data_IF_826935276353
#
_entry.id   IF_826935276353
#
_cell.length_a   1.000
_cell.length_b   1.000
_cell.length_c   1.000
_cell.angle_alpha   90.00
_cell.angle_beta   90.00
_cell.angle_gamma   90.00
#
_symmetry.space_group_name_H-M   'P 1'
#
loop_
_entity.id
_entity.type
_entity.pdbx_description
1 polymer ?
#
# COMPACT_ATOMS: atom_id res chain seq x y z
N UNK A 1 0.15 11.12 24.70
CA UNK A 1 1.31 10.76 24.34
C UNK A 1 1.22 10.94 22.71
N UNK A 2 1.32 11.87 22.39
CA UNK A 2 1.31 12.42 21.00
C UNK A 2 2.24 11.46 20.20
N UNK A 3 1.24 10.57 19.54
CA UNK A 3 2.46 9.70 18.56
C UNK A 3 2.82 10.72 17.26
N UNK A 4 4.19 10.85 17.75
CA UNK A 4 4.77 11.61 16.42
C UNK A 4 4.66 11.01 15.19
N UNK A 5 3.85 11.95 13.74
CA UNK A 5 3.54 11.11 12.88
C UNK A 5 4.69 10.46 12.21
N UNK A 6 4.81 9.66 12.22
CA UNK A 6 6.53 8.85 11.63
C UNK A 6 6.51 8.81 9.49
N UNK A 7 7.20 9.98 9.40
CA UNK A 7 7.73 10.28 8.16
C UNK A 7 7.84 8.82 7.42
N UNK A 8 7.68 8.58 6.43
CA UNK A 8 8.56 7.09 5.64
C UNK A 8 8.62 8.43 4.28
N UNK A 9 10.28 8.17 3.87
CA UNK A 9 10.76 8.86 2.70
C UNK A 9 11.77 7.99 2.11
N UNK A 10 11.40 8.10 1.01
CA UNK A 10 12.01 6.59 -0.08
C UNK A 10 12.23 7.17 -1.38
N UNK A 11 13.26 8.42 -1.08
CA UNK A 11 14.21 9.39 -2.29
C UNK A 11 14.67 8.16 -3.60
N UNK A 12 15.47 7.07 -3.18
CA UNK A 12 16.11 6.41 -4.22
C UNK A 12 14.92 5.62 -5.23
N UNK A 13 13.50 4.91 -4.08
CA UNK A 13 12.46 4.30 -5.27
C UNK A 13 11.63 5.48 -6.19
N UNK A 14 11.78 6.78 -5.77
CA UNK A 14 11.31 7.62 -6.57
C UNK A 14 11.14 7.63 -7.98
N UNK A 15 12.57 7.68 -8.66
CA UNK A 15 13.41 7.55 -9.78
C UNK A 15 13.04 6.49 -10.40
N UNK A 16 12.66 5.38 -9.70
CA UNK A 16 12.33 4.36 -10.24
C UNK A 16 10.45 4.22 -10.45
N UNK A 17 9.94 4.58 -9.77
CA UNK A 17 8.39 4.93 -10.11
C UNK A 17 8.02 5.70 -11.04
N UNK A 18 9.09 6.97 -11.29
CA UNK A 18 9.04 7.69 -12.46
C UNK A 18 8.80 7.08 -13.66
N UNK A 19 9.50 6.19 -14.45
CA UNK A 19 9.49 5.52 -15.65
C UNK A 19 8.17 5.02 -15.60
N UNK A 20 7.68 4.44 -14.34
CA UNK A 20 6.02 3.51 -14.75
C UNK A 20 4.55 4.62 -14.51
N UNK A 21 5.26 5.44 -14.18
CA UNK A 21 3.84 7.19 -14.91
C UNK A 21 3.23 7.21 -16.05
N UNK A 22 4.13 6.47 -17.28
CA UNK A 22 3.26 6.29 -18.48
C UNK A 22 2.67 5.05 -18.55
N UNK A 23 2.57 4.17 -17.42
CA UNK A 23 1.51 2.77 -17.12
C UNK A 23 0.92 3.16 -15.90
N UNK A 24 -0.27 3.97 -15.57
CA UNK A 24 -0.68 3.77 -14.07
C UNK A 24 -0.99 2.47 -13.66
N UNK A 25 -1.23 1.53 -14.38
CA UNK A 25 -2.02 0.23 -14.05
C UNK A 25 -0.55 -0.42 -13.84
N UNK A 26 0.47 -0.17 -14.27
CA UNK A 26 1.58 -0.71 -13.52
C UNK A 26 2.20 -0.29 -12.72
N UNK A 27 2.11 1.21 -12.72
CA UNK A 27 2.65 1.83 -11.19
C UNK A 27 1.70 1.38 -10.32
N UNK A 28 0.30 1.33 -10.36
CA UNK A 28 -0.60 0.97 -9.40
C UNK A 28 -0.20 -0.54 -8.42
N UNK A 29 0.22 -1.30 -9.39
CA UNK A 29 0.48 -2.53 -9.02
C UNK A 29 2.04 -2.79 -8.13
N UNK A 30 3.07 -1.78 -8.41
CA UNK A 30 3.96 -2.01 -7.81
C UNK A 30 3.98 -1.12 -6.54
N UNK A 31 2.94 -0.41 -6.24
CA UNK A 31 2.41 0.15 -5.05
C UNK A 31 1.92 -0.22 -4.36
N UNK A 32 0.89 -1.13 -4.66
CA UNK A 32 -0.28 -2.30 -4.16
C UNK A 32 1.13 -3.46 -3.46
N UNK A 33 1.89 -3.88 -4.52
CA UNK A 33 2.38 -5.07 -3.97
C UNK A 33 3.79 -4.23 -2.76
N UNK A 34 4.15 -3.11 -3.14
CA UNK A 34 5.22 -2.54 -1.49
C UNK A 34 4.24 -2.71 -0.15
N UNK A 35 2.63 -1.75 -0.48
CA UNK A 35 2.27 -2.06 0.34
C UNK A 35 1.27 -3.35 1.10
N UNK A 36 1.26 -3.76 0.37
CA UNK A 36 1.18 -5.41 0.72
C UNK A 36 1.93 -6.36 1.10
N UNK A 37 3.28 -6.10 1.13
CA UNK A 37 4.41 -6.91 1.71
C UNK A 37 4.82 -6.33 3.04
N UNK A 38 4.35 -5.20 3.67
CA UNK A 38 4.45 -4.51 4.73
C UNK A 38 4.66 -5.58 6.29
N UNK A 39 3.06 -5.75 6.12
CA UNK A 39 2.49 -7.11 7.03
C UNK A 39 3.27 -8.46 6.76
N UNK A 40 3.78 -8.85 6.16
CA UNK A 40 4.81 -10.00 5.95
C UNK A 40 6.31 -9.62 5.95
N UNK A 41 6.91 -8.70 6.00
CA UNK A 41 8.12 -7.96 6.31
C UNK A 41 7.95 -7.31 7.98
N UNK A 42 7.00 -7.27 8.61
CA UNK A 42 6.54 -6.79 9.97
C UNK A 42 6.96 -8.04 10.63
N UNK A 43 6.12 -9.00 10.33
CA UNK A 43 5.89 -10.71 10.95
C UNK A 43 7.29 -11.28 11.11
N UNK A 44 8.37 -11.18 10.10
CA UNK A 44 9.59 -11.48 9.47
C UNK A 44 10.43 -10.63 11.05
N UNK A 45 9.96 -9.19 10.74
CA UNK A 45 11.22 -8.99 11.72
C UNK A 45 10.66 -8.91 13.18
N UNK A 46 9.56 -8.78 13.17
CA UNK A 46 9.49 -9.43 15.04
C UNK A 46 9.91 -10.70 15.39
N UNK A 47 10.26 -11.58 14.30
CA UNK A 47 10.39 -12.99 14.48
C UNK A 47 12.08 -12.87 14.97
N UNK A 48 12.68 -11.59 14.55
CA UNK A 48 13.89 -11.58 14.97
C UNK A 48 14.19 -10.47 16.10
N UNK A 49 15.70 -10.82 16.15
CA UNK A 49 16.28 -9.33 17.20
C UNK A 49 15.95 -8.17 16.22
N UNK A 50 15.58 -7.31 17.36
CA UNK A 50 15.51 -5.61 16.83
C UNK A 50 15.98 -4.97 15.97
N UNK A 51 17.51 -5.51 15.69
CA UNK A 51 18.30 -5.22 15.00
C UNK A 51 18.51 -5.83 13.41
N UNK A 52 17.49 -6.82 13.35
CA UNK A 52 17.38 -7.53 12.58
C UNK A 52 17.26 -6.95 10.94
N UNK A 53 18.15 -6.97 10.06
CA UNK A 53 18.10 -6.01 8.72
C UNK A 53 17.46 -6.96 7.95
N UNK A 54 15.60 -6.64 7.18
CA UNK A 54 14.70 -6.84 6.72
C UNK A 54 15.61 -7.27 5.57
N UNK A 55 14.91 -8.83 4.25
CA UNK A 55 15.36 -9.02 3.52
C UNK A 55 13.65 -9.82 2.69
N UNK A 56 13.68 -8.84 1.87
CA UNK A 56 12.50 -8.85 0.84
C UNK A 56 12.61 -10.71 0.23
N UNK A 57 11.05 -10.97 0.21
CA UNK A 57 11.19 -12.60 -0.04
C UNK A 57 11.42 -12.48 -1.71
N UNK A 58 12.33 -13.58 -2.08
CA UNK A 58 12.77 -13.13 -3.81
C UNK A 58 12.20 -13.60 -4.40
N UNK A 59 10.84 -13.92 -4.02
CA UNK A 59 9.57 -14.69 -4.88
C UNK A 59 8.66 -13.30 -5.73
N UNK A 60 9.00 -12.36 -4.97
CA UNK A 60 8.18 -10.95 -6.37
C UNK A 60 9.21 -10.15 -6.61
N UNK A 61 9.46 -10.54 -7.86
CA UNK A 61 9.88 -9.85 -9.29
C UNK A 61 9.24 -8.05 -9.16
N UNK A 62 9.49 -7.38 -8.24
CA UNK A 62 9.54 -6.09 -8.46
C UNK A 62 10.09 -5.12 -9.43
N UNK A 63 9.53 -4.45 -10.40
CA UNK A 63 10.41 -3.62 -11.14
C UNK A 63 11.47 -2.79 -10.94
N UNK A 64 11.25 -2.26 -9.74
CA UNK A 64 12.41 -1.37 -8.57
C UNK A 64 13.20 -1.94 -7.57
N UNK A 65 13.90 -1.50 -7.69
CA UNK A 65 15.32 -1.89 -6.33
C UNK A 65 14.24 -1.89 -5.23
N UNK A 66 14.39 -2.51 -4.42
CA UNK A 66 13.26 -2.89 -3.17
C UNK A 66 14.26 -2.82 -1.88
N UNK A 67 15.50 -2.58 -1.95
CA UNK A 67 16.67 -2.83 -0.75
C UNK A 67 16.54 -1.04 0.29
N UNK A 68 16.04 0.13 -0.49
CA UNK A 68 15.92 1.05 -0.08
C UNK A 68 14.91 0.86 1.15
N UNK A 69 13.65 0.20 0.44
CA UNK A 69 12.38 0.53 1.11
C UNK A 69 12.69 -0.78 2.09
N UNK A 70 12.94 -1.84 1.97
CA UNK A 70 13.28 -2.49 3.53
C UNK A 70 14.14 -2.30 4.39
N UNK A 71 15.32 -1.16 3.78
CA UNK A 71 15.84 -0.84 4.80
C UNK A 71 15.27 0.54 5.74
N UNK A 72 14.26 0.94 5.25
CA UNK A 72 13.52 2.22 5.69
C UNK A 72 12.88 1.58 6.47
N UNK A 73 12.30 0.50 6.28
CA UNK A 73 10.85 -0.12 7.07
C UNK A 73 12.20 -0.72 8.25
N UNK A 74 13.24 -1.26 7.80
CA UNK A 74 13.92 -2.30 9.09
C UNK A 74 14.11 -1.03 9.98
N UNK A 75 14.69 -0.04 9.58
CA UNK A 75 14.89 1.75 10.74
C UNK A 75 13.78 1.97 11.38
N UNK A 76 12.79 2.16 11.29
CA UNK A 76 11.39 2.14 11.34
C UNK A 76 10.75 1.60 12.14
N UNK A 77 10.90 -0.30 11.85
CA UNK A 77 10.53 -0.95 13.04
C UNK A 77 11.55 -1.41 14.39
N UNK A 78 12.66 -0.55 13.97
CA UNK A 78 13.61 -0.49 15.31
C UNK A 78 13.44 0.05 16.10
N UNK A 79 12.74 1.92 15.35
CA UNK A 79 12.20 2.92 16.16
C UNK A 79 11.49 2.25 17.04
N UNK A 80 10.33 2.01 16.40
CA UNK A 80 8.89 1.25 16.81
C UNK A 80 9.06 0.24 18.27
N UNK A 81 10.20 -0.75 18.21
CA UNK A 81 10.35 -1.72 19.08
C UNK A 81 10.95 -0.79 20.16
N UNK A 82 12.02 -0.10 19.75
CA UNK A 82 12.57 0.63 20.93
C UNK A 82 11.75 1.44 21.82
N UNK A 83 10.46 2.06 21.07
CA UNK A 83 9.60 2.87 22.06
C UNK A 83 8.76 2.03 22.55
N UNK A 84 8.24 0.83 22.25
CA UNK A 84 7.23 0.10 23.19
C UNK A 84 8.37 -0.76 24.07
N UNK A 85 9.88 -0.70 23.83
CA UNK A 85 10.46 -1.62 24.59
C UNK A 85 10.48 -3.33 23.83
N UNK A 86 10.30 -3.26 23.18
CA UNK A 86 11.05 -4.64 22.28
C UNK A 86 11.87 -5.17 22.08
N UNK A 87 13.01 -5.46 22.62
CA UNK A 87 14.14 -6.01 22.25
C UNK A 87 14.05 -7.61 21.79
N UNK A 88 13.49 -8.42 22.43
CA UNK A 88 13.87 -9.54 22.03
C UNK A 88 13.04 -10.40 21.21
N UNK A 89 13.23 -10.85 20.03
CA UNK A 89 12.40 -11.83 19.20
C UNK A 89 10.61 -12.00 19.82
N UNK A 90 10.34 -11.74 19.31
CA UNK A 90 8.90 -12.41 19.39
C UNK A 90 8.73 -13.91 18.41
N UNK A 91 8.23 -15.10 19.64
CA UNK A 91 7.65 -16.73 18.60
C UNK A 91 6.84 -16.72 18.02
N UNK A 92 7.49 -17.10 16.95
CA UNK A 92 6.75 -17.40 15.83
C UNK A 92 5.43 -17.95 15.60
N UNK A 93 4.50 -17.65 15.33
CA UNK A 93 2.95 -17.78 15.58
C UNK A 93 2.44 -19.38 15.54
N UNK A 94 3.17 -19.88 14.14
CA UNK A 94 3.54 -21.48 14.37
C UNK A 94 3.78 -22.44 15.48
N UNK A 95 4.60 -22.05 16.47
CA UNK A 95 4.82 -22.31 17.52
C UNK A 95 4.10 -21.76 18.97
N UNK A 96 2.99 -20.64 19.23
CA UNK A 96 2.45 -20.55 19.63
C UNK A 96 1.21 -21.47 20.29
N UNK A 97 0.59 -21.28 21.40
CA UNK A 97 -0.64 -21.72 21.40
C UNK A 97 -1.72 -20.39 21.38
N UNK A 98 -3.29 -20.52 20.98
CA UNK A 98 -4.14 -19.79 20.80
C UNK A 98 -4.28 -18.06 21.39
N UNK A 99 -3.72 -18.62 22.58
CA UNK A 99 -3.50 -17.32 23.95
C UNK A 99 -2.99 -16.84 23.70
N UNK A 100 -1.25 -17.14 23.18
CA UNK A 100 0.09 -16.38 23.22
C UNK A 100 0.09 -15.84 22.12
N UNK A 101 -0.57 -16.57 21.13
CA UNK A 101 -0.40 -15.40 19.82
C UNK A 101 -1.05 -13.93 19.89
N UNK A 102 -1.90 -13.32 21.19
CA UNK A 102 -2.93 -11.98 21.26
C UNK A 102 -2.02 -11.90 21.39
N UNK A 103 -1.01 -11.32 22.00
CA UNK A 103 0.02 -10.34 21.95
C UNK A 103 0.63 -9.85 21.15
N UNK A 104 1.55 -10.97 20.68
CA UNK A 104 2.11 -10.91 19.08
C UNK A 104 1.35 -10.08 18.19
N UNK A 105 -0.27 -10.65 17.90
CA UNK A 105 -1.28 -10.01 16.95
C UNK A 105 -1.62 -8.06 17.09
N UNK A 106 -1.56 -8.38 18.23
CA UNK A 106 -1.85 -6.84 19.22
C UNK A 106 -0.79 -5.83 18.11
N UNK A 107 0.48 -6.10 18.52
CA UNK A 107 1.77 -4.98 17.88
C UNK A 107 1.79 -5.25 17.03
N UNK A 108 1.53 -6.92 16.20
CA UNK A 108 1.89 -6.94 14.48
C UNK A 108 0.91 -5.31 13.82
N UNK A 109 -0.37 -5.55 14.18
CA UNK A 109 -1.69 -4.85 13.94
C UNK A 109 -1.32 -3.17 14.12
N UNK A 110 -0.87 -2.92 15.40
CA UNK A 110 -0.32 -1.88 15.78
C UNK A 110 0.26 -1.11 14.49
N UNK A 111 1.75 -1.75 14.21
CA UNK A 111 2.56 -1.66 13.27
C UNK A 111 2.65 -1.63 12.00
N UNK A 112 1.48 -2.21 11.71
CA UNK A 112 1.25 -2.50 10.45
C UNK A 112 0.25 -0.94 10.02
N UNK A 113 -0.32 -0.84 11.21
CA UNK A 113 -1.31 0.89 11.17
C UNK A 113 -0.34 1.80 10.60
N UNK A 114 0.56 1.76 11.44
CA UNK A 114 1.54 3.35 11.69
C UNK A 114 2.19 3.08 10.11
N UNK A 115 2.93 1.59 9.72
CA UNK A 115 3.61 1.85 8.33
C UNK A 115 2.79 1.69 7.59
N UNK A 116 1.66 1.17 7.24
CA UNK A 116 0.59 1.76 6.03
C UNK A 116 0.28 2.83 5.96
N UNK A 117 0.19 3.57 6.85
CA UNK A 117 -0.61 4.97 7.33
C UNK A 117 0.89 6.12 6.72
N UNK A 118 1.92 5.99 6.83
CA UNK A 118 2.92 6.16 6.65
C UNK A 118 3.61 6.24 5.19
N UNK A 119 3.54 5.05 4.82
CA UNK A 119 3.55 4.47 3.20
C UNK A 119 2.78 5.38 2.43
N UNK A 120 0.99 4.83 2.48
CA UNK A 120 0.41 5.98 1.85
C UNK A 120 -0.12 7.55 2.20
N UNK A 121 0.68 7.81 2.93
CA UNK A 121 0.74 9.34 3.17
C UNK A 121 2.11 10.10 2.07
N UNK A 122 3.20 8.79 2.21
CA UNK A 122 4.46 9.24 1.66
C UNK A 122 4.15 9.45 -0.07
N UNK A 123 3.12 7.92 -0.46
CA UNK A 123 2.87 7.73 -1.74
C UNK A 123 1.75 8.92 -2.36
N UNK A 124 1.19 9.69 -1.38
CA UNK A 124 0.03 10.87 -1.86
C UNK A 124 0.52 12.24 -1.83
N UNK A 125 2.00 12.45 -0.87
CA UNK A 125 2.90 13.41 -0.84
C UNK A 125 3.14 13.98 -2.44
N UNK A 126 3.76 12.08 -2.70
CA UNK A 126 5.19 12.39 -3.45
C UNK A 126 4.72 12.31 -5.13
N UNK A 127 3.52 11.21 -5.53
CA UNK A 127 3.02 11.01 -6.57
C UNK A 127 1.33 11.37 -6.61
N UNK A 128 1.00 12.39 -5.49
CA UNK A 128 -0.75 12.47 -5.12
C UNK A 128 -1.40 13.23 -6.69
N UNK A 129 -0.41 14.52 -6.84
CA UNK A 129 -0.73 15.60 -8.05
C UNK A 129 -0.68 14.43 -9.42
N UNK A 130 -0.13 13.47 -9.52
CA UNK A 130 -0.04 12.91 -10.86
C UNK A 130 -0.57 11.44 -11.10
N UNK A 131 -1.53 10.79 -9.83
CA UNK A 131 -2.41 9.70 -9.45
C UNK A 131 -3.75 10.71 -10.09
N UNK A 132 -3.66 11.38 -10.62
CA UNK A 132 -5.64 12.45 -10.17
C UNK A 132 -5.92 11.76 -12.02
N UNK A 133 -4.86 11.30 -12.83
CA UNK A 133 -5.25 11.27 -14.07
C UNK A 133 -5.04 10.25 -14.55
N UNK A 134 -4.91 8.78 -13.64
CA UNK A 134 -4.54 7.65 -14.13
C UNK A 134 -4.77 6.70 -13.73
N UNK A 135 -6.07 5.93 -14.02
CA UNK A 135 -6.30 4.14 -13.65
C UNK A 135 -7.22 4.14 -15.46
N UNK A 136 -6.80 4.51 -16.75
CA UNK A 136 -7.39 3.86 -18.10
C UNK A 136 -7.07 2.48 -17.81
N UNK A 137 -8.14 1.75 -17.76
CA UNK A 137 -8.42 0.48 -17.55
C UNK A 137 -7.92 -0.78 -16.93
N UNK A 138 -9.29 -0.80 -15.93
CA UNK A 138 -9.67 -2.32 -15.35
C UNK A 138 -10.96 -2.76 -15.40
N UNK A 139 -11.35 -3.56 -16.12
CA UNK A 139 -12.66 -4.76 -15.94
C UNK A 139 -13.51 -4.04 -16.15
N UNK A 140 -13.41 -4.85 -17.95
CA UNK A 140 -14.89 -5.31 -18.41
C UNK A 140 -15.10 -4.60 -19.53
N UNK A 141 -16.26 -4.82 -20.66
CA UNK A 141 -16.32 -4.51 -21.85
C UNK A 141 -16.94 -3.29 -21.91
N UNK A 142 -16.84 -2.25 -20.86
CA UNK A 142 -17.19 -0.78 -20.91
C UNK A 142 -16.27 0.07 -20.64
N UNK A 143 -15.48 0.99 -21.61
CA UNK A 143 -14.56 1.81 -21.02
C UNK A 143 -15.45 3.00 -20.31
N UNK A 144 -15.03 3.39 -19.38
CA UNK A 144 -15.76 4.45 -18.54
C UNK A 144 -15.26 5.75 -18.79
N UNK A 145 -15.94 6.64 -19.54
CA UNK A 145 -15.41 8.20 -20.10
C UNK A 145 -15.28 8.68 -18.80
N UNK A 146 -15.65 8.74 -17.79
CA UNK A 146 -14.97 9.64 -17.10
C UNK A 146 -14.67 9.30 -15.43
N UNK A 147 -13.36 9.25 -14.89
CA UNK A 147 -12.85 8.56 -13.75
C UNK A 147 -13.17 9.37 -12.40
N UNK A 148 -12.87 8.56 -11.31
CA UNK A 148 -12.77 9.50 -10.09
C UNK A 148 -11.14 9.90 -9.92
N UNK A 149 -11.31 11.16 -9.88
CA UNK A 149 -10.24 11.87 -9.79
C UNK A 149 -9.62 11.17 -8.45
N UNK A 150 -9.70 10.23 -7.49
CA UNK A 150 -9.64 9.66 -6.66
C UNK A 150 -8.63 8.51 -7.08
N UNK A 151 -7.24 8.11 -6.19
CA UNK A 151 -6.59 7.16 -6.79
C UNK A 151 -7.03 5.92 -5.88
N UNK A 152 -7.89 4.80 -6.50
CA UNK A 152 -8.09 3.66 -5.92
C UNK A 152 -7.33 2.49 -4.87
N UNK A 153 -5.73 2.95 -5.24
CA UNK A 153 -5.06 2.12 -4.35
C UNK A 153 -4.84 2.62 -3.35
N UNK A 154 -5.23 4.51 -2.83
CA UNK A 154 -4.98 5.12 -1.77
C UNK A 154 -6.12 5.03 -0.98
N UNK A 155 -7.35 4.95 -1.74
CA UNK A 155 -8.74 5.48 -1.36
C UNK A 155 -9.49 4.40 -1.20
N UNK A 156 -9.34 3.37 -1.75
CA UNK A 156 -10.32 2.44 -0.85
C UNK A 156 -10.16 1.49 0.30
N UNK A 157 -8.71 2.12 1.00
CA UNK A 157 -8.73 1.83 2.01
C UNK A 157 -9.00 0.30 2.74
N UNK A 158 -9.75 -0.38 3.21
CA UNK A 158 -9.85 -2.02 3.53
C UNK A 158 -11.11 -2.65 2.65
N UNK A 159 -11.66 -1.48 1.17
CA UNK A 159 -11.76 -2.38 -0.09
C UNK A 159 -10.87 -2.65 -0.91
N UNK A 160 -11.40 -3.84 -1.52
CA UNK A 160 -10.76 -4.63 -3.10
C UNK A 160 -10.65 -3.53 -4.01
N UNK A 161 -9.42 -2.87 -4.20
CA UNK A 161 -9.33 -1.43 -5.01
C UNK A 161 -9.94 -1.61 -6.93
N UNK A 162 -10.32 -2.63 -6.96
CA UNK A 162 -11.30 -2.88 -8.19
C UNK A 162 -13.07 -2.77 -7.84
N UNK A 163 -13.22 -3.30 -6.84
CA UNK A 163 -14.68 -3.46 -6.04
C UNK A 163 -14.87 -1.67 -5.90
N UNK A 164 -13.99 -0.73 -4.98
CA UNK A 164 -13.46 0.79 -4.98
C UNK A 164 -14.03 1.58 -6.24
N UNK A 165 -13.05 0.86 -7.29
CA UNK A 165 -12.63 1.61 -8.49
C UNK A 165 -14.62 1.10 -9.24
N UNK A 166 -15.00 0.28 -9.45
CA UNK A 166 -16.20 0.14 -10.29
C UNK A 166 -17.35 0.85 -9.64
N UNK A 167 -17.30 0.57 -7.93
CA UNK A 167 -18.39 1.31 -7.86
C UNK A 167 -18.57 2.97 -7.36
N UNK A 168 -16.90 3.56 -7.40
CA UNK A 168 -16.99 5.31 -8.21
C UNK A 168 -17.08 5.43 -9.25
N UNK A 169 -16.59 4.86 -10.50
CA UNK A 169 -17.01 4.51 -11.89
C UNK A 169 -18.51 4.78 -12.12
N UNK A 170 -19.26 3.33 -11.16
CA UNK A 170 -20.44 3.66 -11.46
C UNK A 170 -21.45 4.86 -10.86
N UNK A 171 -20.89 5.33 -9.57
CA UNK A 171 -21.50 6.67 -8.69
C UNK A 171 -21.54 7.99 -10.06
N UNK A 172 -19.93 8.06 -10.38
CA UNK A 172 -20.04 8.98 -11.30
C UNK A 172 -20.52 8.88 -12.88
N UNK A 173 -20.91 7.72 -12.91
CA UNK A 173 -21.46 7.59 -14.19
C UNK A 173 -23.13 7.99 -13.87
N UNK A 174 -23.74 7.18 -12.72
CA UNK A 174 -24.78 7.76 -12.62
C UNK A 174 -24.85 9.34 -11.97
N UNK A 175 -23.83 10.09 -11.49
CA UNK A 175 -23.75 11.56 -11.49
C UNK A 175 -23.95 12.12 -13.18
N UNK A 176 -23.44 11.89 -13.91
CA UNK A 176 -23.10 12.26 -15.21
C UNK A 176 -24.10 11.87 -15.82
N UNK A 177 -24.86 10.63 -16.15
CA UNK A 177 -26.09 10.70 -16.42
C UNK A 177 -27.91 11.64 -16.36
N UNK A 178 -27.30 11.88 -15.04
CA UNK A 178 -28.06 13.03 -14.47
C UNK A 178 -27.89 14.56 -14.52
N UNK A 179 -26.84 14.45 -15.23
CA UNK A 179 -26.20 15.80 -16.03
C UNK A 179 -26.88 15.68 -17.50
N UNK A 180 -27.11 14.70 -17.88
CA UNK A 180 -27.54 14.11 -19.76
C UNK A 180 -26.52 14.39 -20.38
N UNK A 181 -25.29 13.73 -19.55
CA UNK A 181 -23.67 13.41 -20.63
C UNK A 181 -23.96 12.37 -20.16
N UNK A 182 -23.50 11.37 -21.45
CA UNK A 182 -22.78 10.22 -21.48
C UNK A 182 -21.30 9.94 -20.99
N UNK A 183 -21.11 9.18 -19.54
CA UNK A 183 -20.23 8.38 -19.00
C UNK A 183 -19.56 6.83 -19.28
N UNK A 184 -20.16 6.67 -19.75
CA UNK A 184 -19.95 5.06 -20.62
C UNK A 184 -19.90 4.74 -21.81
N UNK A 185 -19.29 4.28 -22.70
CA UNK A 185 -18.69 3.87 -23.88
C UNK A 185 -18.98 2.26 -24.08
N UNK A 186 -20.12 1.58 -24.12
CA UNK A 186 -19.83 0.27 -24.47
C UNK A 186 -18.76 -0.21 -26.02
N UNK A 187 -18.27 -0.94 -25.24
CA UNK A 187 -17.36 -1.44 -26.51
C UNK A 187 -18.34 -2.30 -27.95
N UNK A 188 -18.45 -1.50 -28.74
CA UNK A 188 -18.86 -2.62 -30.00
C UNK A 188 -18.13 -3.57 -29.72
N UNK A 189 -18.28 -4.87 -30.49
CA UNK A 189 -17.58 -6.03 -30.16
C UNK A 189 -17.73 -6.61 -31.45
#
# INVERSE_FOLDING_TARGET
MSTTAVLLTLPATLPHLHPLYSSPHTLGKTLAHLLHSIPLLISQHLSHSATHTLTFPSIATLPIPITEFTTILSSHLLALRTTDNISIALPKPLLLDRKQRRPRRKIQQKYERILQAAFRAWVRRQLGGMLSGGVNEVAGRCRWIKYPCANAVLEAEDEEWTEWLETRCKALALEERRAGRNSVRELEG
#
